data_IF_697122151282
#
_entry.id   IF_697122151282
#
_cell.length_a   1.000
_cell.length_b   1.000
_cell.length_c   1.000
_cell.angle_alpha   90.00
_cell.angle_beta   90.00
_cell.angle_gamma   90.00
#
_symmetry.space_group_name_H-M   'P 1'
#
loop_
_entity.id
_entity.type
_entity.pdbx_description
1 polymer ?
#
# COMPACT_ATOMS: atom_id res chain seq x y z
N UNK A 1 5.70 7.38 19.00
CA UNK A 1 5.34 6.00 18.67
C UNK A 1 5.92 5.58 17.21
N UNK A 2 6.11 4.07 17.38
CA UNK A 2 6.69 3.49 16.43
C UNK A 2 5.51 2.51 16.07
N UNK A 3 4.93 2.56 14.23
CA UNK A 3 4.13 1.90 13.64
C UNK A 3 4.23 0.89 12.52
N UNK A 4 4.24 -0.10 12.50
CA UNK A 4 4.80 -1.21 11.80
C UNK A 4 2.99 -1.41 10.61
N UNK A 5 3.79 -1.07 9.41
CA UNK A 5 2.72 -1.26 8.51
C UNK A 5 3.03 -2.18 7.34
N UNK A 6 1.85 -3.46 7.42
CA UNK A 6 2.43 -4.36 6.55
C UNK A 6 2.08 -4.62 5.30
N UNK A 7 2.50 -4.61 4.31
CA UNK A 7 2.02 -4.64 2.81
C UNK A 7 2.49 -6.01 2.51
N UNK A 8 1.36 -6.29 1.44
CA UNK A 8 1.79 -7.98 0.93
C UNK A 8 2.70 -8.07 0.23
N UNK A 9 2.93 -9.53 0.20
CA UNK A 9 4.12 -9.23 -0.99
C UNK A 9 3.43 -10.29 -2.33
N UNK A 10 2.71 -10.28 -2.49
CA UNK A 10 1.84 -10.90 -3.53
C UNK A 10 1.40 -10.28 -4.86
N UNK A 11 1.76 -10.69 -5.93
CA UNK A 11 1.60 -9.85 -6.93
C UNK A 11 0.36 -10.43 -8.15
N UNK A 12 -0.15 -11.59 -8.01
CA UNK A 12 -1.06 -12.36 -8.67
C UNK A 12 -2.36 -12.39 -8.10
N UNK A 13 -3.23 -12.31 -8.95
CA UNK A 13 -4.38 -12.52 -8.82
C UNK A 13 -5.06 -13.95 -8.80
N UNK A 14 -4.84 -15.19 -7.85
CA UNK A 14 -4.56 -15.66 -8.11
C UNK A 14 -4.21 -17.04 -9.59
N UNK A 15 -4.95 -17.62 -10.08
CA UNK A 15 -5.09 -18.37 -11.42
C UNK A 15 -5.51 -17.78 -12.81
N UNK A 16 -6.18 -16.43 -12.62
CA UNK A 16 -6.60 -15.42 -13.44
C UNK A 16 -5.67 -14.59 -14.58
N UNK A 17 -4.02 -14.80 -14.50
CA UNK A 17 -3.20 -14.01 -14.94
C UNK A 17 -3.14 -12.80 -14.75
N UNK A 18 -3.75 -11.70 -13.76
CA UNK A 18 -3.98 -10.52 -13.68
C UNK A 18 -2.93 -10.39 -11.99
N UNK A 19 -2.21 -9.11 -12.21
CA UNK A 19 -1.68 -8.96 -11.33
C UNK A 19 -2.58 -7.89 -10.24
N UNK A 20 -1.97 -8.17 -9.20
CA UNK A 20 -2.46 -7.48 -7.84
C UNK A 20 -1.27 -7.06 -7.02
N UNK A 21 -1.64 -6.28 -5.49
CA UNK A 21 -0.91 -5.97 -4.56
C UNK A 21 -1.58 -5.63 -3.68
N UNK A 22 -0.79 -4.83 -2.83
CA UNK A 22 -1.69 -3.52 -1.55
C UNK A 22 -2.20 -2.73 -2.24
N UNK A 23 -3.53 -2.15 -2.10
CA UNK A 23 -4.14 -1.34 -2.56
C UNK A 23 -3.71 -0.13 -2.34
N UNK A 24 -3.57 1.18 -3.09
CA UNK A 24 -2.77 2.45 -2.90
C UNK A 24 -3.30 3.25 -1.58
N UNK A 25 -4.77 3.92 -2.17
CA UNK A 25 -5.08 4.11 -0.79
C UNK A 25 -5.20 3.90 0.53
N UNK A 26 -5.41 2.52 0.48
CA UNK A 26 -5.52 1.90 2.14
C UNK A 26 -4.21 1.72 2.82
N UNK A 27 -3.05 2.28 1.82
CA UNK A 27 -1.80 2.21 2.81
C UNK A 27 -1.50 4.24 2.75
N UNK A 28 -1.64 4.81 1.62
CA UNK A 28 -1.86 6.21 1.71
C UNK A 28 -2.34 7.23 2.69
N UNK A 29 -3.31 6.91 2.46
CA UNK A 29 -4.78 7.79 3.78
C UNK A 29 -4.23 7.49 5.22
N UNK A 30 -3.91 6.02 5.80
CA UNK A 30 -3.73 5.64 7.00
C UNK A 30 -2.21 6.46 7.52
N UNK A 31 -1.51 6.26 6.48
CA UNK A 31 0.39 6.46 6.51
C UNK A 31 0.17 8.10 6.71
N UNK A 32 -0.43 8.99 5.59
CA UNK A 32 -0.02 10.15 5.79
C UNK A 32 -0.93 11.07 7.71
N UNK A 33 -2.10 10.44 7.60
CA UNK A 33 -2.91 10.53 9.31
C UNK A 33 -1.54 10.29 9.90
N UNK A 34 -1.25 9.34 10.07
CA UNK A 34 0.01 8.93 11.30
C UNK A 34 1.22 9.60 11.35
N UNK A 35 1.47 9.92 10.32
CA UNK A 35 2.91 10.48 9.85
C UNK A 35 2.59 11.97 10.48
N UNK A 36 1.64 12.68 10.24
CA UNK A 36 1.17 14.13 10.34
C UNK A 36 0.92 14.41 12.31
N UNK A 37 0.51 13.30 12.63
CA UNK A 37 0.25 12.59 13.94
C UNK A 37 1.88 12.89 14.86
N UNK A 38 3.03 12.81 13.97
CA UNK A 38 4.04 12.53 14.83
C UNK A 38 4.57 11.23 14.66
N UNK A 39 3.70 10.41 14.57
CA UNK A 39 4.52 8.87 14.53
C UNK A 39 5.55 8.81 13.35
N UNK A 40 6.52 7.73 13.96
CA UNK A 40 7.46 6.61 13.30
C UNK A 40 7.29 5.47 12.38
N UNK A 41 6.77 5.79 11.56
CA UNK A 41 5.99 4.63 10.02
C UNK A 41 7.27 3.81 9.73
N UNK A 42 7.32 2.47 9.88
CA UNK A 42 8.01 1.53 9.31
C UNK A 42 7.23 1.06 8.08
N UNK A 43 7.40 0.69 6.79
CA UNK A 43 6.66 -0.22 5.81
C UNK A 43 7.76 -1.45 5.98
N UNK A 44 6.74 -2.53 5.87
CA UNK A 44 7.29 -3.99 5.73
C UNK A 44 6.67 -4.73 4.79
N UNK A 45 7.20 -5.96 4.38
CA UNK A 45 6.26 -7.07 4.11
C UNK A 45 6.56 -8.80 4.24
N UNK A 46 5.50 -9.67 4.14
CA UNK A 46 6.37 -10.81 4.55
C UNK A 46 7.46 -11.49 3.69
N UNK A 47 8.19 -11.46 2.45
CA UNK A 47 9.00 -11.54 1.75
C UNK A 47 10.19 -10.45 2.09
N UNK A 48 9.68 -9.44 2.57
CA UNK A 48 10.79 -7.94 2.95
C UNK A 48 10.79 -7.73 1.34
N UNK A 49 11.47 -6.31 1.54
CA UNK A 49 11.84 -6.00 -0.05
C UNK A 49 10.58 -5.08 -0.73
N UNK A 50 10.47 -4.54 -1.55
CA UNK A 50 9.34 -3.40 -1.89
C UNK A 50 8.42 -4.48 -2.64
N UNK A 51 7.12 -4.22 -1.73
CA UNK A 51 5.67 -4.83 -1.56
C UNK A 51 4.89 -4.36 -2.88
N UNK A 52 4.67 -5.21 -3.90
CA UNK A 52 3.76 -4.92 -5.28
C UNK A 52 2.68 -4.08 -5.13
N UNK A 53 2.34 -3.15 -5.93
CA UNK A 53 1.27 -2.31 -5.76
C UNK A 53 0.31 -2.81 -7.14
N UNK A 54 -1.24 -2.78 -6.10
CA UNK A 54 -1.98 -3.51 -7.25
C UNK A 54 -2.11 -2.31 -8.47
N UNK A 55 -2.33 -2.91 -9.18
CA UNK A 55 -2.48 -1.62 -10.51
C UNK A 55 -3.82 -0.54 -10.65
N UNK A 56 -4.18 -1.09 -10.58
CA UNK A 56 -5.94 -0.84 -10.14
C UNK A 56 -6.26 0.30 -9.25
N UNK A 57 -5.40 0.14 -8.81
CA UNK A 57 -5.28 1.22 -7.55
C UNK A 57 -4.82 2.92 -7.96
N UNK A 58 -4.11 2.19 -8.94
CA UNK A 58 -3.37 3.99 -9.17
C UNK A 58 -3.90 4.17 -10.30
N UNK A 59 -4.96 3.83 -10.80
CA UNK A 59 -5.71 4.04 -11.96
C UNK A 59 -6.12 5.93 -11.86
N UNK A 60 -6.52 6.37 -12.69
CA UNK A 60 -7.09 8.25 -11.95
C UNK A 60 -8.30 7.67 -11.55
N UNK A 61 -9.20 6.97 -11.83
CA UNK A 61 -11.00 6.67 -11.21
C UNK A 61 -10.63 5.75 -9.43
N UNK A 62 -9.33 5.30 -9.49
CA UNK A 62 -9.75 5.08 -8.17
C UNK A 62 -8.23 6.21 -7.07
N UNK A 63 -7.89 7.29 -7.93
CA UNK A 63 -7.13 8.70 -7.39
C UNK A 63 -7.81 9.32 -6.43
N UNK A 64 -7.33 9.55 -4.63
CA UNK A 64 -7.95 10.62 -3.65
C UNK A 64 -7.06 11.23 -3.54
N UNK A 65 -7.34 12.44 -2.86
CA UNK A 65 -6.65 13.28 -2.67
C UNK A 65 -5.19 13.06 -1.40
N UNK A 66 -4.78 11.96 -0.89
CA UNK A 66 -4.17 10.96 -0.49
C UNK A 66 -3.22 10.36 -1.32
N UNK A 67 -3.53 10.43 -2.57
CA UNK A 67 -2.58 9.56 -3.60
C UNK A 67 -2.20 10.04 -4.84
N UNK A 68 -3.02 11.62 -5.00
CA UNK A 68 -2.43 12.57 -6.20
C UNK A 68 -1.05 13.40 -5.93
#
# INVERSE_FOLDING_TARGET
MNVLMVLTSHDALGDTGKKTGFWLEEFAAPFYVLKDAGHEITPASPRGGHPPLDPKSDAPDAQTDATR
#
